data_IF_643882977102
#
_entry.id   IF_643882977102
#
_cell.length_a   1.000
_cell.length_b   1.000
_cell.length_c   1.000
_cell.angle_alpha   90.00
_cell.angle_beta   90.00
_cell.angle_gamma   90.00
#
_symmetry.space_group_name_H-M   'P 1'
#
loop_
_entity.id
_entity.type
_entity.pdbx_description
1 polymer ?
#
# COMPACT_ATOMS: atom_id res chain seq x y z
N UNK A 1 3.53 -49.82 -9.76
CA UNK A 1 3.62 -49.57 -11.24
C UNK A 1 5.02 -48.15 -11.23
N UNK A 2 5.43 -48.49 -11.10
CA UNK A 2 6.79 -47.00 -11.73
C UNK A 2 6.17 -46.42 -12.89
N UNK A 3 5.76 -45.19 -12.95
CA UNK A 3 5.73 -43.91 -13.83
C UNK A 3 6.96 -42.95 -13.96
N UNK A 4 7.72 -43.05 -14.16
CA UNK A 4 9.22 -41.83 -15.28
C UNK A 4 8.17 -40.83 -16.10
N UNK A 5 8.24 -39.79 -16.03
CA UNK A 5 7.90 -39.09 -16.99
C UNK A 5 9.04 -37.55 -17.17
N UNK A 6 9.70 -38.06 -18.49
CA UNK A 6 11.15 -36.73 -18.79
C UNK A 6 10.10 -35.43 -19.29
N UNK A 7 11.11 -34.39 -18.66
CA UNK A 7 12.29 -34.13 -19.20
C UNK A 7 12.12 -33.13 -20.54
N UNK A 8 12.53 -31.89 -20.80
CA UNK A 8 12.14 -31.42 -21.89
C UNK A 8 11.47 -29.89 -21.50
N UNK A 9 11.89 -28.75 -21.92
CA UNK A 9 13.08 -28.18 -22.68
C UNK A 9 13.08 -26.91 -22.64
N UNK A 10 13.98 -25.91 -22.08
CA UNK A 10 13.98 -24.39 -21.57
C UNK A 10 14.50 -24.14 -23.30
N UNK A 11 13.93 -23.77 -24.38
CA UNK A 11 14.73 -22.32 -24.99
C UNK A 11 15.29 -20.93 -24.42
N UNK A 12 16.25 -20.62 -24.30
CA UNK A 12 16.68 -19.39 -24.06
C UNK A 12 16.82 -18.46 -25.46
N UNK A 13 16.06 -17.69 -25.85
CA UNK A 13 15.79 -16.90 -26.95
C UNK A 13 16.38 -15.59 -25.96
N UNK A 14 17.86 -14.82 -26.09
CA UNK A 14 17.86 -13.44 -25.84
C UNK A 14 17.47 -12.42 -26.82
N UNK A 15 16.77 -10.79 -26.51
CA UNK A 15 16.69 -10.26 -27.39
C UNK A 15 17.40 -8.72 -26.89
N UNK A 16 17.96 -7.93 -27.57
CA UNK A 16 19.08 -7.25 -27.75
C UNK A 16 18.91 -6.13 -27.17
N UNK A 17 19.79 -5.26 -26.81
CA UNK A 17 19.97 -3.92 -25.98
C UNK A 17 18.93 -2.93 -27.80
N UNK A 18 18.65 -2.15 -26.93
CA UNK A 18 18.14 -0.61 -27.64
C UNK A 18 17.86 0.55 -26.99
N UNK A 19 19.02 1.52 -26.87
CA UNK A 19 18.93 2.73 -26.27
C UNK A 19 18.82 4.09 -26.67
N UNK A 20 18.00 4.67 -26.52
CA UNK A 20 17.55 5.85 -27.39
C UNK A 20 16.96 7.03 -26.10
N UNK A 21 17.25 8.04 -25.12
CA UNK A 21 17.88 9.28 -25.75
C UNK A 21 16.85 10.13 -25.28
N UNK A 22 17.54 11.27 -25.03
CA UNK A 22 16.36 12.34 -24.22
C UNK A 22 16.33 13.28 -25.26
N UNK A 23 15.47 14.52 -25.13
CA UNK A 23 15.01 15.76 -25.71
C UNK A 23 14.28 16.41 -24.69
N UNK A 24 14.59 17.66 -24.22
CA UNK A 24 14.03 18.35 -23.56
C UNK A 24 14.03 20.14 -24.49
N UNK A 25 13.00 20.35 -24.37
CA UNK A 25 12.58 21.89 -25.05
C UNK A 25 12.23 23.16 -24.05
N UNK A 26 12.73 24.32 -24.27
CA UNK A 26 12.62 25.44 -22.99
C UNK A 26 11.96 26.48 -24.13
N UNK A 27 11.63 27.28 -23.20
CA UNK A 27 10.53 28.29 -23.47
C UNK A 27 10.76 29.43 -24.65
N UNK A 28 10.01 30.46 -24.56
CA UNK A 28 9.74 32.14 -23.66
C UNK A 28 8.35 31.89 -23.11
N UNK A 29 8.37 33.10 -22.65
CA UNK A 29 8.89 34.66 -22.25
C UNK A 29 8.03 34.93 -21.10
N UNK A 30 8.32 36.18 -20.10
CA UNK A 30 9.23 37.09 -20.10
C UNK A 30 8.75 38.38 -19.49
N UNK A 31 9.97 39.53 -19.07
CA UNK A 31 10.00 40.57 -19.24
C UNK A 31 10.74 41.02 -17.56
N UNK A 32 11.52 42.07 -17.53
CA UNK A 32 11.75 42.56 -16.23
C UNK A 32 11.28 44.16 -15.91
N UNK A 33 11.16 44.54 -14.87
CA UNK A 33 12.59 44.74 -13.75
C UNK A 33 11.81 45.90 -12.52
N UNK A 34 13.13 45.78 -11.26
CA UNK A 34 12.56 46.45 -10.45
C UNK A 34 12.68 47.87 -10.38
N UNK A 35 12.00 48.23 -8.52
CA UNK A 35 11.71 49.31 -7.98
C UNK A 35 11.98 49.26 -6.78
N UNK A 36 12.43 50.38 -5.56
CA UNK A 36 12.24 50.13 -4.58
C UNK A 36 12.04 51.21 -3.90
N UNK A 37 10.63 51.14 -2.66
CA UNK A 37 10.66 51.91 -1.12
C UNK A 37 11.72 53.01 -0.61
N UNK A 38 11.27 53.67 0.34
CA UNK A 38 10.28 53.84 1.47
C UNK A 38 9.11 54.90 1.87
N UNK A 39 8.50 54.18 2.72
CA UNK A 39 8.23 55.46 3.95
C UNK A 39 7.17 54.38 5.00
N UNK A 40 7.64 54.42 5.93
CA UNK A 40 6.42 53.83 7.21
C UNK A 40 6.71 55.01 8.57
N UNK A 41 5.83 55.55 9.35
CA UNK A 41 5.03 54.53 10.21
C UNK A 41 4.01 54.57 10.41
N UNK A 42 3.33 53.55 11.44
CA UNK A 42 2.00 53.56 12.52
C UNK A 42 1.56 54.98 13.09
N UNK A 43 0.73 54.85 13.82
CA UNK A 43 0.20 54.11 14.91
C UNK A 43 -0.92 52.96 14.91
N UNK A 44 -1.27 52.28 15.93
CA UNK A 44 -2.17 51.31 15.91
C UNK A 44 -3.64 51.63 16.55
N UNK A 45 -4.48 51.24 16.49
CA UNK A 45 -6.05 51.37 17.19
C UNK A 45 -6.46 49.57 17.25
N UNK A 46 -6.10 49.25 18.22
CA UNK A 46 -6.78 47.52 18.38
C UNK A 46 -7.99 47.61 18.44
N UNK A 47 -8.56 46.58 18.98
CA UNK A 47 -9.48 46.49 19.46
C UNK A 47 -11.26 46.09 18.86
N UNK A 48 -11.69 45.17 18.32
CA UNK A 48 -12.83 44.25 18.70
C UNK A 48 -12.20 42.97 18.67
N UNK A 49 -11.47 42.67 19.57
CA UNK A 49 -11.25 41.07 20.25
C UNK A 49 -12.78 40.47 20.77
N UNK A 50 -13.07 39.18 19.45
CA UNK A 50 -13.96 38.20 19.93
C UNK A 50 -12.46 37.40 20.19
N UNK A 51 -12.71 36.06 21.07
CA UNK A 51 -11.22 35.45 21.24
C UNK A 51 -11.18 34.09 20.37
N UNK A 52 -10.54 33.24 20.12
CA UNK A 52 -10.61 32.21 19.12
C UNK A 52 -11.06 31.21 19.86
N UNK A 53 -11.33 31.20 21.08
CA UNK A 53 -11.35 30.35 22.08
C UNK A 53 -13.02 29.91 22.42
N UNK A 54 -13.84 31.35 22.38
CA UNK A 54 -14.83 30.87 22.21
C UNK A 54 -15.64 30.39 21.35
N UNK A 55 -15.46 30.58 19.67
CA UNK A 55 -15.85 29.57 18.50
C UNK A 55 -15.47 28.11 18.22
N UNK A 56 -13.77 27.99 19.02
CA UNK A 56 -13.49 26.22 19.33
C UNK A 56 -14.68 25.82 20.65
N UNK A 57 -14.86 26.42 21.92
CA UNK A 57 -15.64 26.03 22.86
C UNK A 57 -17.22 25.92 22.02
N UNK A 58 -17.08 26.80 21.15
CA UNK A 58 -18.92 26.29 20.59
C UNK A 58 -18.99 24.98 20.17
N UNK A 59 -18.34 24.62 19.09
CA UNK A 59 -17.88 24.16 17.87
C UNK A 59 -17.90 22.12 18.64
N UNK A 60 -16.97 22.76 19.70
CA UNK A 60 -17.10 21.73 20.73
C UNK A 60 -18.44 20.75 21.96
N UNK A 61 -19.23 22.45 21.92
CA UNK A 61 -20.54 22.00 22.45
C UNK A 61 -21.12 21.19 21.16
N UNK A 62 -21.20 22.31 19.66
CA UNK A 62 -22.33 21.20 19.48
C UNK A 62 -21.66 19.71 19.09
N UNK A 63 -20.72 19.30 19.37
CA UNK A 63 -20.47 17.91 19.08
C UNK A 63 -20.87 17.37 19.77
N UNK A 64 -21.04 17.84 21.41
CA UNK A 64 -21.01 16.93 22.89
C UNK A 64 -22.63 17.21 22.71
N UNK A 65 -23.38 17.88 22.21
CA UNK A 65 -24.45 18.12 22.24
C UNK A 65 -25.23 16.81 21.34
N UNK A 66 -24.62 16.96 19.93
CA UNK A 66 -25.22 15.94 19.17
C UNK A 66 -24.69 14.52 19.80
N UNK A 67 -23.58 14.27 20.63
CA UNK A 67 -23.25 13.36 21.14
C UNK A 67 -24.19 12.71 22.18
N UNK A 68 -24.95 13.48 22.60
CA UNK A 68 -25.96 13.41 24.02
C UNK A 68 -27.21 13.08 23.27
N UNK A 69 -27.65 13.66 21.86
CA UNK A 69 -28.44 13.10 21.01
C UNK A 69 -28.65 11.70 20.67
N UNK A 70 -27.72 10.84 20.57
CA UNK A 70 -27.82 9.88 20.03
C UNK A 70 -28.57 8.52 21.64
N UNK A 71 -29.71 7.72 20.89
CA UNK A 71 -29.73 6.82 21.71
C UNK A 71 -28.89 5.82 22.27
N UNK A 72 -29.53 4.88 23.18
CA UNK A 72 -28.36 4.04 23.81
C UNK A 72 -28.12 3.16 23.25
N UNK A 73 -28.93 3.13 21.71
CA UNK A 73 -29.07 1.42 21.07
C UNK A 73 -27.69 2.08 20.26
N UNK A 74 -27.96 3.29 19.71
CA UNK A 74 -26.64 3.69 18.72
C UNK A 74 -25.44 3.57 19.66
N UNK A 75 -25.46 4.85 20.66
CA UNK A 75 -24.29 4.66 21.47
C UNK A 75 -23.43 3.22 21.68
N UNK A 76 -24.53 2.37 22.28
CA UNK A 76 -23.78 0.98 22.13
C UNK A 76 -23.37 0.29 20.72
N UNK A 77 -23.94 0.55 19.77
CA UNK A 77 -23.46 0.35 18.03
C UNK A 77 -22.45 0.66 17.79
N UNK A 78 -22.20 2.01 18.08
CA UNK A 78 -20.66 2.60 18.11
C UNK A 78 -19.84 2.16 18.87
N UNK A 79 -20.00 1.90 20.37
CA UNK A 79 -19.40 1.32 21.52
C UNK A 79 -18.70 0.01 21.25
N UNK A 80 -19.51 -0.79 20.06
CA UNK A 80 -19.11 -2.49 19.75
C UNK A 80 -18.65 -1.97 18.53
N UNK A 81 -18.83 -1.21 17.53
CA UNK A 81 -17.50 -0.73 15.91
C UNK A 81 -16.31 -0.90 17.08
N UNK A 82 -16.17 0.19 17.84
CA UNK A 82 -14.98 0.59 18.85
C UNK A 82 -14.33 -0.12 19.56
N UNK A 83 -15.02 -0.72 20.32
CA UNK A 83 -14.64 -2.43 20.84
C UNK A 83 -14.73 -3.57 20.53
N UNK A 84 -14.85 -3.78 18.68
CA UNK A 84 -14.56 -4.38 17.80
C UNK A 84 -13.09 -4.92 17.60
N UNK A 85 -12.85 -5.14 18.76
CA UNK A 85 -10.92 -5.78 18.44
C UNK A 85 -10.86 -6.92 17.54
N UNK A 86 -10.23 -6.07 16.09
CA UNK A 86 -9.70 -7.12 15.42
C UNK A 86 -8.71 -7.74 15.71
N UNK A 87 -8.74 -8.26 16.76
CA UNK A 87 -7.60 -9.26 17.06
C UNK A 87 -7.42 -10.18 16.20
N UNK A 88 -6.26 -10.86 15.77
CA UNK A 88 -6.08 -12.09 14.42
C UNK A 88 -6.78 -12.98 14.18
N UNK A 89 -7.48 -12.94 13.00
CA UNK A 89 -8.54 -13.75 12.29
C UNK A 89 -7.81 -14.86 12.17
N UNK A 90 -6.72 -15.15 12.50
CA UNK A 90 -5.63 -16.38 12.63
C UNK A 90 -4.96 -16.53 13.90
N UNK A 91 -5.37 -17.93 14.57
CA UNK A 91 -4.43 -18.58 15.08
C UNK A 91 -3.18 -18.74 15.18
N UNK A 92 -1.82 -18.02 15.65
CA UNK A 92 -1.00 -18.33 15.29
C UNK A 92 -0.13 -18.61 16.32
N UNK A 93 -0.41 -19.45 17.21
CA UNK A 93 0.09 -20.05 18.67
C UNK A 93 0.75 -21.15 18.67
N UNK A 94 0.02 -21.97 17.69
CA UNK A 94 0.86 -23.23 17.56
C UNK A 94 1.87 -22.92 16.35
N UNK A 95 2.68 -21.71 16.04
CA UNK A 95 3.73 -21.47 14.42
C UNK A 95 4.72 -22.00 15.17
N UNK A 96 5.36 -22.83 14.40
CA UNK A 96 6.90 -22.39 14.78
C UNK A 96 7.72 -21.18 14.12
N UNK A 97 8.85 -21.12 15.03
CA UNK A 97 9.81 -20.25 14.34
C UNK A 97 10.71 -20.23 13.44
N UNK A 98 10.81 -20.35 12.01
CA UNK A 98 12.11 -20.49 11.19
C UNK A 98 13.37 -20.45 11.21
N UNK A 99 14.39 -20.89 11.09
CA UNK A 99 15.79 -20.75 11.01
C UNK A 99 16.24 -19.80 10.37
N UNK A 100 15.73 -19.46 8.71
CA UNK A 100 15.85 -18.32 8.19
C UNK A 100 15.38 -16.77 8.82
N UNK A 101 14.41 -16.73 10.40
CA UNK A 101 13.66 -16.14 10.67
C UNK A 101 15.07 -14.95 11.28
N UNK A 102 16.20 -15.68 11.48
CA UNK A 102 17.68 -14.64 11.97
C UNK A 102 18.31 -13.98 10.34
N UNK A 103 17.67 -14.13 9.52
CA UNK A 103 18.03 -12.98 8.36
C UNK A 103 17.22 -12.56 7.89
N UNK A 104 16.00 -12.43 8.58
CA UNK A 104 14.83 -11.76 8.15
C UNK A 104 14.99 -9.99 7.65
N UNK A 105 14.87 -9.06 6.58
CA UNK A 105 14.94 -8.55 6.42
C UNK A 105 13.77 -7.78 6.55
N UNK A 106 12.96 -6.74 6.65
CA UNK A 106 11.77 -5.97 6.29
C UNK A 106 11.40 -6.07 4.82
N UNK A 107 10.54 -6.05 4.50
CA UNK A 107 10.20 -6.07 2.64
C UNK A 107 10.59 -4.80 1.96
N UNK A 108 10.22 -3.77 2.59
CA UNK A 108 10.50 -2.35 2.50
C UNK A 108 11.98 -2.57 2.12
N UNK A 109 13.28 -3.09 2.75
CA UNK A 109 14.63 -3.08 2.33
C UNK A 109 14.98 -3.97 1.28
N UNK A 110 14.03 -4.97 1.00
CA UNK A 110 14.26 -5.81 0.13
C UNK A 110 14.30 -5.25 -1.41
N UNK A 111 16.04 -5.38 -2.10
CA UNK A 111 15.68 -4.75 -3.74
C UNK A 111 14.65 -5.12 -4.63
N UNK A 112 13.97 -4.52 -5.40
CA UNK A 112 13.08 -4.98 -6.45
C UNK A 112 13.08 -4.19 -7.49
N UNK A 113 12.67 -5.31 -8.81
CA UNK A 113 13.40 -5.27 -9.71
C UNK A 113 12.86 -3.76 -10.42
N UNK A 114 13.40 -3.30 -12.03
CA UNK A 114 13.27 -2.35 -12.10
C UNK A 114 11.78 -2.04 -12.17
N UNK A 115 11.10 -3.12 -13.10
CA UNK A 115 9.90 -3.09 -13.75
C UNK A 115 8.47 -3.42 -12.16
N UNK A 116 8.76 -3.72 -10.65
CA UNK A 116 7.89 -3.63 -10.23
C UNK A 116 8.18 -2.77 -9.22
N UNK A 117 9.31 -2.15 -9.33
CA UNK A 117 9.46 -0.68 -8.65
C UNK A 117 8.86 0.23 -9.68
N UNK A 118 8.97 0.41 -10.98
CA UNK A 118 8.17 1.25 -12.34
C UNK A 118 6.46 0.91 -11.28
N UNK A 119 5.84 -0.17 -11.74
CA UNK A 119 4.51 -0.52 -11.39
C UNK A 119 3.77 -0.27 -9.99
N UNK A 120 4.99 -0.67 -9.08
CA UNK A 120 4.48 0.05 -7.24
C UNK A 120 4.37 1.13 -7.09
N UNK A 121 4.98 2.05 -7.70
CA UNK A 121 5.22 3.47 -7.41
C UNK A 121 4.09 4.33 -8.41
N UNK A 122 2.88 3.65 -9.26
CA UNK A 122 1.96 4.18 -9.72
C UNK A 122 1.30 4.85 -8.77
N UNK A 123 0.95 5.87 -8.97
CA UNK A 123 -1.04 6.59 -7.90
C UNK A 123 -1.86 6.84 -9.29
N UNK A 124 -3.02 6.93 -9.77
CA UNK A 124 -4.07 7.26 -9.62
C UNK A 124 -4.96 6.35 -10.88
N UNK A 125 -4.37 5.29 -11.27
CA UNK A 125 -4.88 4.51 -11.77
C UNK A 125 -5.47 2.89 -11.38
N UNK A 126 -6.81 2.92 -11.55
CA UNK A 126 -7.06 1.33 -10.92
C UNK A 126 -6.56 0.58 -10.89
N UNK A 127 -5.25 -0.05 -12.14
CA UNK A 127 -4.87 -1.17 -12.10
C UNK A 127 -4.06 -0.63 -10.80
N UNK A 128 -3.51 0.01 -10.47
CA UNK A 128 -2.20 0.27 -9.77
C UNK A 128 -2.06 -0.44 -8.56
N UNK A 129 -3.44 -0.29 -7.69
CA UNK A 129 -3.90 -0.73 -6.64
C UNK A 129 -4.40 -2.55 -6.44
N UNK A 130 -4.73 -2.98 -7.91
CA UNK A 130 -4.65 -4.30 -7.97
C UNK A 130 -2.99 -4.75 -8.17
N UNK A 131 -2.24 -4.20 -9.18
CA UNK A 131 -0.71 -4.32 -8.74
C UNK A 131 -0.24 -4.92 -7.39
N UNK A 132 -0.49 -4.01 -6.45
CA UNK A 132 -0.11 -3.44 -5.31
C UNK A 132 -0.33 -5.17 -4.56
N UNK A 133 -2.01 -5.13 -4.37
CA UNK A 133 -3.00 -6.36 -3.64
C UNK A 133 -2.53 -7.53 -4.53
N UNK A 134 -2.23 -7.65 -5.43
CA UNK A 134 -1.92 -9.13 -5.82
C UNK A 134 0.03 -9.67 -5.97
N UNK A 135 0.87 -8.46 -5.59
CA UNK A 135 1.74 -8.36 -5.60
C UNK A 135 2.08 -8.83 -3.38
N UNK A 136 1.42 -8.31 -2.99
CA UNK A 136 1.76 -8.34 -1.54
C UNK A 136 1.16 -9.28 -1.34
N UNK A 137 -0.20 -9.93 -1.57
CA UNK A 137 -0.39 -11.48 -1.43
C UNK A 137 0.80 -12.90 -2.14
N UNK A 138 0.83 -12.25 -3.15
CA UNK A 138 1.48 -13.57 -3.81
C UNK A 138 3.12 -13.57 -2.83
N UNK A 139 3.64 -12.14 -2.26
CA UNK A 139 4.54 -12.39 -1.25
C UNK A 139 4.81 -13.05 -0.29
N UNK A 140 3.63 -12.22 0.70
CA UNK A 140 3.37 -14.14 1.71
C UNK A 140 3.14 -14.85 1.50
N UNK A 141 2.05 -15.51 0.24
CA UNK A 141 1.88 -16.76 0.36
C UNK A 141 3.23 -17.56 -0.03
N UNK A 142 4.03 -16.86 -0.86
CA UNK A 142 5.44 -17.67 -1.39
C UNK A 142 6.54 -17.43 0.04
N UNK A 143 6.28 -16.81 0.64
CA UNK A 143 7.53 -16.53 2.48
C UNK A 143 7.02 -18.15 3.10
N UNK A 144 5.55 -18.12 3.43
CA UNK A 144 4.73 -19.14 4.18
C UNK A 144 5.16 -20.47 3.02
N UNK A 145 5.22 -20.53 1.55
CA UNK A 145 5.11 -22.03 0.77
C UNK A 145 6.73 -22.25 0.34
N UNK A 146 7.73 -21.39 0.56
CA UNK A 146 9.20 -21.70 0.64
C UNK A 146 9.58 -22.16 2.10
N UNK A 147 8.94 -21.39 2.50
CA UNK A 147 9.82 -21.51 4.38
C UNK A 147 11.09 -20.34 4.10
N UNK A 148 10.65 -18.93 3.72
CA UNK A 148 12.21 -18.59 3.90
C UNK A 148 11.95 -16.86 3.93
N UNK A 149 12.05 -16.95 5.14
CA UNK A 149 12.12 -14.89 5.64
C UNK A 149 13.08 -14.33 5.25
N UNK A 150 13.89 -14.63 4.17
CA UNK A 150 14.98 -13.48 3.59
C UNK A 150 14.22 -12.60 2.32
N UNK A 151 15.26 -11.76 2.08
CA UNK A 151 14.52 -11.04 0.66
C UNK A 151 14.12 -11.99 -0.64
N UNK A 152 15.18 -13.24 -0.71
CA UNK A 152 14.60 -14.35 -1.77
C UNK A 152 13.19 -14.61 -1.66
N UNK A 153 12.82 -15.44 -0.98
CA UNK A 153 10.97 -15.66 -0.43
C UNK A 153 10.61 -14.78 -0.41
N UNK A 154 10.67 -13.41 -0.32
CA UNK A 154 9.63 -12.00 -0.62
C UNK A 154 9.52 -11.35 -1.72
N UNK A 155 10.73 -11.77 -2.59
CA UNK A 155 10.46 -10.67 -4.12
C UNK A 155 10.35 -11.79 -4.86
N UNK A 156 8.45 -11.29 -5.12
CA UNK A 156 7.89 -11.58 -6.40
C UNK A 156 8.37 -11.54 -7.81
N UNK A 157 8.53 -11.88 -8.90
CA UNK A 157 9.38 -11.52 -9.65
C UNK A 157 8.26 -10.89 -11.00
N UNK A 158 8.26 -9.68 -11.39
CA UNK A 158 7.15 -8.79 -11.94
C UNK A 158 6.45 -9.69 -13.14
N UNK A 159 6.37 -10.62 -13.74
CA UNK A 159 6.38 -11.55 -14.62
C UNK A 159 5.60 -12.77 -13.99
N UNK A 160 5.65 -12.95 -12.20
CA UNK A 160 4.58 -13.64 -11.72
C UNK A 160 3.42 -12.84 -11.37
N UNK A 161 3.51 -11.64 -11.04
CA UNK A 161 2.75 -10.80 -10.78
C UNK A 161 1.61 -10.93 -11.99
N UNK A 162 2.26 -10.24 -12.95
CA UNK A 162 1.70 -10.16 -14.61
C UNK A 162 0.81 -11.25 -14.72
N UNK A 163 1.37 -12.61 -15.15
CA UNK A 163 0.54 -13.66 -14.95
C UNK A 163 -0.41 -13.94 -14.04
N UNK A 164 -0.68 -13.29 -12.93
CA UNK A 164 -1.65 -13.68 -12.34
C UNK A 164 -2.64 -12.32 -12.53
N UNK A 165 -2.57 -11.26 -12.60
CA UNK A 165 -3.15 -10.06 -13.11
C UNK A 165 -4.23 -10.55 -14.31
N UNK A 166 -2.98 -10.95 -15.52
CA UNK A 166 -4.04 -11.69 -16.63
C UNK A 166 -5.22 -12.94 -16.04
N UNK A 167 -4.74 -13.61 -15.91
CA UNK A 167 -5.54 -14.57 -15.38
C UNK A 167 -6.54 -14.46 -14.76
N UNK A 168 -6.48 -12.95 -13.79
CA UNK A 168 -7.92 -12.74 -12.69
C UNK A 168 -8.62 -11.87 -13.78
N UNK A 169 -7.95 -10.81 -14.67
CA UNK A 169 -8.73 -10.42 -15.74
C UNK A 169 -9.59 -11.11 -16.77
N UNK A 170 -9.16 -12.44 -16.98
CA UNK A 170 -9.65 -13.41 -17.89
C UNK A 170 -11.18 -14.21 -17.24
N UNK A 171 -10.22 -14.52 -16.08
CA UNK A 171 -11.35 -15.30 -15.01
C UNK A 171 -12.57 -14.23 -14.61
N UNK A 172 -12.32 -12.78 -14.46
CA UNK A 172 -13.72 -12.21 -14.27
C UNK A 172 -13.89 -11.49 -15.36
N UNK A 173 -13.93 -11.52 -16.76
CA UNK A 173 -14.39 -11.35 -17.81
C UNK A 173 -13.57 -9.56 -18.26
N UNK A 174 -12.99 -8.91 -17.07
CA UNK A 174 -12.59 -7.82 -16.81
C UNK A 174 -11.56 -7.05 -18.06
N UNK A 175 -10.73 -6.09 -18.30
CA UNK A 175 -10.07 -5.53 -19.27
C UNK A 175 -9.05 -4.65 -17.93
N UNK A 176 -9.65 -4.21 -16.79
CA UNK A 176 -9.23 -3.43 -15.77
C UNK A 176 -9.14 -4.21 -14.59
N UNK A 177 -8.67 -4.53 -13.87
CA UNK A 177 -8.78 -4.54 -12.05
C UNK A 177 -8.75 -3.92 -11.69
N UNK A 178 -9.90 -3.55 -10.72
CA UNK A 178 -10.57 -2.56 -10.31
C UNK A 178 -9.93 -3.31 -8.20
N UNK A 179 -9.99 -1.83 -7.23
CA UNK A 179 -9.87 -2.48 -6.00
C UNK A 179 -10.98 -3.61 -5.82
N UNK A 180 -12.33 -3.66 -6.31
CA UNK A 180 -12.95 -4.50 -5.95
C UNK A 180 -12.69 -5.99 -6.17
N UNK A 181 -12.20 -5.98 -7.01
CA UNK A 181 -11.45 -7.24 -8.00
C UNK A 181 -10.40 -7.97 -7.00
N UNK A 182 -9.44 -7.16 -6.00
CA UNK A 182 -8.39 -7.70 -5.45
C UNK A 182 -9.01 -7.89 -4.08
N UNK A 183 -9.83 -6.92 -3.69
CA UNK A 183 -10.23 -6.78 -2.20
C UNK A 183 -9.89 -8.40 -1.29
N UNK A 184 -10.44 -8.63 -1.83
CA UNK A 184 -10.62 -10.12 -0.97
C UNK A 184 -9.11 -11.06 -0.82
N UNK A 185 -8.33 -10.67 -2.20
CA UNK A 185 -6.59 -11.10 -2.05
C UNK A 185 -5.85 -10.28 -0.92
N UNK A 186 -6.35 -8.92 -0.99
CA UNK A 186 -5.84 -7.78 0.14
C UNK A 186 -5.98 -8.53 2.03
N UNK A 187 -7.55 -8.58 1.72
CA UNK A 187 -7.74 -9.57 2.97
C UNK A 187 -7.14 -10.91 3.41
N UNK A 188 -6.81 -11.78 2.61
CA UNK A 188 -5.76 -12.84 2.40
C UNK A 188 -4.59 -12.34 3.12
N UNK A 189 -4.26 -11.60 2.00
CA UNK A 189 -2.79 -10.96 2.38
C UNK A 189 -2.82 -10.59 4.11
N UNK A 190 -3.42 -9.80 4.73
CA UNK A 190 -3.31 -8.86 6.10
C UNK A 190 -4.07 -10.25 7.10
N UNK A 191 -4.33 -11.67 6.76
CA UNK A 191 -4.40 -12.45 7.16
C UNK A 191 -3.27 -13.19 7.40
N UNK A 192 -2.65 -13.74 6.03
CA UNK A 192 -1.16 -14.10 6.10
C UNK A 192 -0.17 -13.50 6.53
N UNK A 193 -0.12 -12.10 6.58
CA UNK A 193 1.19 -11.47 7.38
C UNK A 193 1.20 -11.46 8.51
N UNK A 194 -0.02 -12.35 9.16
CA UNK A 194 -0.01 -12.73 10.73
C UNK A 194 0.89 -13.89 11.04
N UNK A 195 0.66 -14.98 10.30
CA UNK A 195 1.32 -16.05 9.99
C UNK A 195 3.03 -15.81 9.52
N UNK A 196 3.24 -14.92 8.70
CA UNK A 196 4.71 -14.55 8.34
C UNK A 196 5.06 -14.21 9.15
N UNK A 197 4.85 -13.04 10.09
CA UNK A 197 5.09 -11.99 11.40
C UNK A 197 5.23 -12.94 12.60
N UNK A 198 4.50 -14.32 12.98
CA UNK A 198 4.96 -15.06 13.97
C UNK A 198 6.01 -16.52 13.64
N UNK A 199 6.07 -16.90 12.25
CA UNK A 199 7.55 -17.66 11.48
C UNK A 199 8.35 -16.90 11.15
N UNK A 200 8.38 -15.71 11.07
CA UNK A 200 9.46 -15.05 10.51
C UNK A 200 9.96 -13.61 11.78
N UNK A 201 9.31 -13.33 12.33
CA UNK A 201 9.23 -11.74 12.99
C UNK A 201 8.32 -10.46 12.17
N UNK A 202 8.66 -9.55 12.17
CA UNK A 202 8.23 -8.18 11.50
C UNK A 202 8.50 -8.72 9.64
N UNK A 203 7.57 -8.71 9.29
CA UNK A 203 7.85 -8.29 7.71
C UNK A 203 8.32 -7.51 7.15
#
# INVERSE_FOLDING_TARGET
>A
MKRTVLAGGLMLLGLGLGTLAMAQILPPDGGAASGALPSTPAPATQSATTDPIDAADAELKELQDMQAGMSEAERKAEEDFLNFDLGPDVDVSGIERLPSAAENQPYRTCEKTPEMRANLRRHGDPGDRAYRDIAGYLSVTNVIAAKDCTCAGKIIPHETVALFEDRLREKLGVTVLEPKHTRDLYKEYDRQIQIVDAMCGKY
#
